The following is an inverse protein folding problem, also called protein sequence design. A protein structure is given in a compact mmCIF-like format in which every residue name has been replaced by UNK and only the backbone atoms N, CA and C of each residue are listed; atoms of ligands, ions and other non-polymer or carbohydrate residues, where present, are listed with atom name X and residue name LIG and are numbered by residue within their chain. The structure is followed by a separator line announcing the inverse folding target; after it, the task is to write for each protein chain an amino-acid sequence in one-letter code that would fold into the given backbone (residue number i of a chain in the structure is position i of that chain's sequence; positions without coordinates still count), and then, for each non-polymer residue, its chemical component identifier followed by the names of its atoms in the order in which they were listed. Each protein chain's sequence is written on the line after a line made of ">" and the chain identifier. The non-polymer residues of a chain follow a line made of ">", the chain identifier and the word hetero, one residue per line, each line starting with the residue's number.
data_IF_324566970783
#
_entry.id   IF_324566970783
#
_cell.length_a   1.000
_cell.length_b   1.000
_cell.length_c   1.000
_cell.angle_alpha   90.00
_cell.angle_beta   90.00
_cell.angle_gamma   90.00
#
_symmetry.space_group_name_H-M   'P 1'
#
loop_
_entity.id
_entity.type
_entity.pdbx_description
1 polymer ?
#
# COMPACT_ATOMS: atom_id res chain seq x y z
N UNK A 1 5.48 -27.69 -9.27
CA UNK A 1 4.75 -26.65 -7.83
C UNK A 1 5.05 -25.20 -8.46
N UNK A 2 3.23 -24.35 -8.79
CA UNK A 2 3.14 -23.45 -9.36
C UNK A 2 4.01 -22.97 -7.81
N UNK A 3 5.11 -21.90 -8.40
CA UNK A 3 5.48 -20.89 -7.97
C UNK A 3 4.51 -19.84 -8.02
N UNK A 4 3.95 -19.11 -6.23
CA UNK A 4 2.96 -18.52 -5.82
C UNK A 4 3.67 -17.40 -6.82
N UNK A 5 3.28 -16.08 -7.46
CA UNK A 5 3.12 -14.90 -7.80
C UNK A 5 3.86 -13.83 -7.25
N UNK A 6 4.72 -12.93 -7.75
CA UNK A 6 5.29 -11.86 -6.62
C UNK A 6 4.25 -11.34 -5.82
N UNK A 7 3.88 -11.19 -4.66
CA UNK A 7 3.45 -9.93 -4.03
C UNK A 7 2.84 -8.85 -4.92
N UNK A 8 3.70 -7.76 -5.46
CA UNK A 8 3.10 -6.80 -6.57
C UNK A 8 2.46 -7.54 -8.12
N UNK A 9 2.83 -8.74 -8.49
CA UNK A 9 1.97 -8.68 -9.23
C UNK A 9 0.28 -9.61 -8.94
N UNK A 10 0.47 -10.27 -8.06
CA UNK A 10 -1.10 -10.39 -7.87
C UNK A 10 -1.82 -9.23 -7.11
N UNK A 11 -1.05 -7.83 -6.38
CA UNK A 11 -1.77 -6.47 -6.38
C UNK A 11 -1.96 -6.08 -7.77
N UNK A 12 -1.30 -5.89 -8.99
CA UNK A 12 -1.60 -5.80 -10.44
C UNK A 12 -3.09 -6.26 -10.68
N UNK A 13 -2.60 -7.86 -10.13
CA UNK A 13 -4.05 -8.40 -10.85
C UNK A 13 -5.23 -8.30 -10.51
N UNK A 14 -5.31 -8.04 -9.16
CA UNK A 14 -6.40 -7.85 -7.94
C UNK A 14 -7.02 -5.99 -8.57
N UNK A 15 -6.39 -5.26 -8.91
CA UNK A 15 -6.61 -4.24 -9.33
C UNK A 15 -7.10 -4.16 -11.03
N UNK A 16 -6.49 -5.75 -11.51
CA UNK A 16 -7.31 -6.01 -12.67
C UNK A 16 -6.55 -4.99 -14.01
N UNK A 17 -5.43 -4.82 -13.97
CA UNK A 17 -4.49 -4.00 -14.83
C UNK A 17 -3.08 -4.68 -15.27
N UNK A 18 -2.34 -4.56 -16.40
CA UNK A 18 -1.36 -5.22 -16.92
C UNK A 18 -0.35 -4.45 -16.84
N UNK A 19 -0.82 -2.72 -16.23
CA UNK A 19 -0.02 -1.76 -16.32
C UNK A 19 0.45 -1.86 -15.43
N UNK A 20 1.69 -1.95 -14.69
CA UNK A 20 2.48 -2.26 -13.59
C UNK A 20 3.64 -2.01 -13.73
N UNK A 21 4.21 -1.30 -12.65
CA UNK A 21 5.65 -1.19 -12.92
C UNK A 21 5.92 -1.75 -11.27
N UNK A 22 7.10 -2.86 -10.89
CA UNK A 22 7.36 -3.20 -9.66
C UNK A 22 8.50 -3.06 -8.91
N UNK A 23 8.73 -2.65 -7.80
CA UNK A 23 10.01 -2.66 -6.42
C UNK A 23 9.81 -3.19 -5.71
N UNK A 24 10.97 -4.49 -5.25
CA UNK A 24 10.81 -5.01 -4.24
C UNK A 24 11.79 -4.48 -3.33
N UNK A 25 11.60 -4.34 -2.06
CA UNK A 25 12.80 -4.44 -1.05
C UNK A 25 12.75 -5.10 0.50
N UNK A 26 13.88 -5.75 1.10
CA UNK A 26 13.74 -5.77 2.65
C UNK A 26 14.73 -4.46 3.36
N UNK A 27 14.45 -3.40 3.68
CA UNK A 27 14.44 -2.23 3.82
C UNK A 27 15.55 -2.72 5.40
N UNK A 28 15.39 -4.07 6.40
CA UNK A 28 15.29 -4.02 7.76
C UNK A 28 16.03 -5.40 7.29
N UNK A 29 15.49 -6.84 7.38
CA UNK A 29 15.72 -7.94 8.02
C UNK A 29 15.39 -9.23 7.13
N UNK A 30 14.36 -9.46 7.32
CA UNK A 30 13.50 -10.73 6.70
C UNK A 30 12.53 -9.62 5.46
N UNK A 31 11.73 -9.60 6.20
CA UNK A 31 10.26 -8.59 5.48
C UNK A 31 10.57 -7.97 4.36
N UNK A 32 10.02 -8.70 3.19
CA UNK A 32 9.93 -8.34 1.61
C UNK A 32 8.74 -7.08 1.86
N UNK A 33 8.77 -5.61 1.33
CA UNK A 33 8.24 -4.68 1.06
C UNK A 33 8.27 -4.63 -0.07
N UNK A 34 6.78 -4.68 -0.55
CA UNK A 34 6.77 -4.65 -2.11
C UNK A 34 5.90 -3.21 -2.73
N UNK A 35 6.37 -2.64 -3.46
CA UNK A 35 6.07 -1.04 -4.32
C UNK A 35 5.49 -1.22 -5.25
N UNK A 36 4.20 -1.26 -5.49
CA UNK A 36 3.56 -1.19 -6.96
C UNK A 36 2.97 -0.43 -7.65
N UNK A 37 3.69 0.47 -8.81
CA UNK A 37 3.12 1.77 -9.14
C UNK A 37 2.44 1.04 -10.20
N UNK A 38 0.38 1.52 -10.11
CA UNK A 38 0.33 0.84 -11.22
C UNK A 38 -1.14 1.94 -11.95
N UNK A 39 -1.81 1.78 -12.92
CA UNK A 39 -2.87 2.72 -13.11
C UNK A 39 -3.57 1.87 -14.70
N UNK A 40 -5.10 2.73 -14.36
CA UNK A 40 -6.07 1.77 -14.69
C UNK A 40 -7.22 3.19 -14.86
N UNK A 41 -8.26 2.82 -15.78
CA UNK A 41 -9.36 3.68 -16.05
C UNK A 41 -10.47 3.21 -15.58
N UNK A 42 -11.08 3.10 -14.32
CA UNK A 42 -11.88 1.96 -13.95
C UNK A 42 -13.63 2.54 -14.84
N UNK A 43 -14.78 1.83 -15.58
CA UNK A 43 -15.97 2.22 -16.13
C UNK A 43 -17.11 2.43 -14.66
N UNK A 44 -17.83 2.51 -15.01
CA UNK A 44 -19.16 2.76 -13.63
C UNK A 44 -19.78 1.54 -13.49
N UNK A 45 -19.16 0.29 -14.52
CA UNK A 45 -20.02 -1.40 -14.21
C UNK A 45 -18.96 -2.06 -14.07
N UNK A 46 -17.46 -1.42 -13.50
CA UNK A 46 -16.84 -2.80 -13.57
C UNK A 46 -16.70 -3.15 -11.85
N UNK A 47 -16.55 -4.65 -11.79
CA UNK A 47 -16.47 -5.10 -10.43
C UNK A 47 -15.54 -4.80 -9.45
N UNK A 48 -16.00 -4.57 -8.25
CA UNK A 48 -15.10 -4.37 -7.30
C UNK A 48 -13.83 -4.96 -6.98
N UNK A 49 -12.61 -4.71 -6.98
CA UNK A 49 -10.87 -4.98 -6.46
C UNK A 49 -11.61 -5.63 -5.23
N UNK A 50 -11.12 -6.74 -5.28
CA UNK A 50 -11.10 -8.19 -4.03
C UNK A 50 -9.78 -8.00 -3.93
N UNK A 51 -9.47 -8.06 -2.32
CA UNK A 51 -8.06 -8.38 -1.82
C UNK A 51 -8.33 -9.14 -1.28
N UNK A 52 -7.83 -10.44 -0.74
CA UNK A 52 -7.92 -11.47 -0.50
C UNK A 52 -7.15 -11.14 1.64
N UNK A 53 -7.47 -12.08 2.11
CA UNK A 53 -7.25 -12.09 3.08
C UNK A 53 -5.44 -12.20 3.27
N UNK A 54 -4.80 -11.21 4.32
CA UNK A 54 -3.26 -11.06 4.30
C UNK A 54 -2.66 -10.96 5.27
N UNK A 55 -1.72 -11.13 6.55
CA UNK A 55 -0.73 -10.70 6.99
C UNK A 55 -0.24 -9.41 6.81
N UNK A 56 -0.48 -8.50 6.63
CA UNK A 56 -0.19 -7.14 5.82
C UNK A 56 -1.31 -6.16 6.21
N UNK A 57 -0.59 -5.03 6.27
CA UNK A 57 -0.97 -3.17 5.68
C UNK A 57 -1.24 -3.32 4.23
N UNK A 58 -1.98 -2.61 3.34
CA UNK A 58 -2.31 -2.02 2.66
C UNK A 58 -2.01 -0.29 2.49
N UNK A 59 -0.91 0.71 2.24
CA UNK A 59 -0.84 1.61 1.94
C UNK A 59 -1.31 2.05 0.35
N UNK A 60 -2.67 2.76 0.19
CA UNK A 60 -2.30 3.56 -0.96
C UNK A 60 -2.33 4.63 -1.59
N UNK A 61 -1.38 4.97 -2.05
CA UNK A 61 -1.33 6.90 -1.99
C UNK A 61 -1.79 7.34 -3.86
N UNK A 62 -3.04 8.10 -3.97
CA UNK A 62 -3.25 8.54 -4.76
C UNK A 62 -2.17 9.50 -5.87
N UNK A 63 -2.35 8.99 -7.00
CA UNK A 63 -1.33 10.17 -7.85
C UNK A 63 -2.55 10.81 -9.19
N UNK A 64 -3.65 10.26 -8.72
CA UNK A 64 -4.25 11.12 -9.29
C UNK A 64 -5.72 11.15 -8.43
N UNK A 65 -6.93 12.43 -8.75
CA UNK A 65 -8.32 12.27 -7.75
C UNK A 65 -8.98 10.98 -8.30
N UNK A 66 -9.76 10.25 -7.51
CA UNK A 66 -10.26 8.78 -7.38
C UNK A 66 -11.48 8.94 -6.55
N UNK A 67 -12.57 8.40 -7.43
CA UNK A 67 -13.82 7.95 -6.34
C UNK A 67 -13.40 6.85 -6.34
N UNK A 68 -13.95 6.51 -4.81
CA UNK A 68 -14.09 5.24 -3.69
C UNK A 68 -14.57 4.82 -2.86
N UNK A 69 -14.85 3.93 -2.96
CA UNK A 69 -15.57 3.30 -1.64
C UNK A 69 -15.43 1.62 -1.29
N UNK A 70 -15.24 1.62 0.16
CA UNK A 70 -15.03 0.64 0.79
C UNK A 70 -16.64 -0.42 0.20
N UNK A 71 -16.41 -1.71 -0.06
CA UNK A 71 -17.21 -2.54 -0.42
C UNK A 71 -17.25 -4.29 0.37
N UNK A 72 -18.10 -4.74 1.09
CA UNK A 72 -18.53 -6.06 1.85
C UNK A 72 -19.30 -6.82 1.26
N UNK A 73 -18.75 -7.97 1.71
CA UNK A 73 -19.76 -9.29 1.42
C UNK A 73 -21.39 -9.01 1.85
N UNK A 74 -20.87 -8.74 3.96
CA UNK A 74 -22.44 -8.75 4.67
C UNK A 74 -23.16 -7.93 4.72
N UNK A 75 -22.53 -6.38 4.21
CA UNK A 75 -22.83 -4.98 4.57
C UNK A 75 -23.10 -4.07 3.36
N UNK A 76 -24.38 -3.46 3.17
CA UNK A 76 -24.21 -1.87 2.36
C UNK A 76 -22.92 -1.92 2.11
N UNK A 77 -22.64 -1.34 0.92
CA UNK A 77 -21.26 -0.51 0.66
C UNK A 77 -21.37 1.09 1.04
N UNK A 78 -20.12 1.32 1.08
CA UNK A 78 -19.82 3.31 1.50
C UNK A 78 -20.49 3.58 0.53
N UNK A 79 -21.08 5.01 0.87
CA UNK A 79 -21.07 6.48 0.60
C UNK A 79 -19.66 6.38 -0.32
N UNK A 80 -20.14 6.51 -1.52
CA UNK A 80 -19.02 7.00 -2.65
C UNK A 80 -18.12 8.39 -2.32
N UNK A 81 -16.94 8.47 -2.13
CA UNK A 81 -15.83 9.64 -2.19
C UNK A 81 -15.18 9.83 -2.80
N UNK A 82 -14.88 10.88 -3.07
CA UNK A 82 -13.61 11.20 -4.01
C UNK A 82 -12.16 11.85 -2.86
N UNK A 83 -11.20 11.17 -3.35
CA UNK A 83 -10.04 11.24 -2.31
C UNK A 83 -9.52 11.77 -3.53
N UNK A 84 -8.68 12.99 -2.80
CA UNK A 84 -7.63 13.95 -4.06
C UNK A 84 -6.72 13.49 -3.99
N UNK A 85 -5.72 13.45 -5.13
CA UNK A 85 -4.19 13.37 -5.31
C UNK A 85 -3.83 13.45 -4.38
N UNK A 86 -2.71 12.73 -3.88
CA UNK A 86 -1.31 12.76 -3.07
C UNK A 86 -2.19 12.57 -1.06
N UNK A 87 -3.91 11.94 -1.37
CA UNK A 87 -4.08 11.31 0.11
C UNK A 87 -3.36 10.38 -0.42
N UNK A 88 -3.96 9.32 0.90
CA UNK A 88 -3.63 7.77 1.25
C UNK A 88 -4.87 7.38 1.61
N UNK A 89 -4.97 6.03 1.32
CA UNK A 89 -5.65 5.04 1.94
C UNK A 89 -4.85 4.08 2.54
N UNK A 90 -4.80 3.44 4.46
CA UNK A 90 -4.60 2.60 4.90
C UNK A 90 -5.34 1.66 5.33
N UNK A 91 -5.43 0.67 5.01
CA UNK A 91 -6.31 -0.58 5.40
C UNK A 91 -5.30 -2.02 5.87
N UNK A 92 -6.17 -2.71 6.96
CA UNK A 92 -5.59 -3.89 7.25
C UNK A 92 -5.90 -5.19 6.38
N UNK A 93 -5.00 -5.94 5.50
CA UNK A 93 -5.96 -6.78 5.21
C UNK A 93 -5.93 -8.11 6.20
N UNK A 94 -5.75 -8.15 6.95
CA UNK A 94 -6.16 -9.20 7.52
C UNK A 94 -7.38 -10.40 7.94
N UNK A 95 -8.39 -9.19 7.47
CA UNK A 95 -10.05 -10.12 6.77
C UNK A 95 -9.92 -10.31 5.24
N UNK A 96 -8.84 -9.29 4.52
CA UNK A 96 -9.22 -9.33 3.51
C UNK A 96 -9.73 -7.62 3.11
N UNK A 97 -10.41 -6.98 2.09
CA UNK A 97 -10.87 -5.87 1.78
C UNK A 97 -11.51 -5.50 0.53
N UNK A 98 -12.72 -5.18 0.20
CA UNK A 98 -13.04 -4.54 -1.18
C UNK A 98 -13.47 -3.46 -1.56
N UNK A 99 -13.21 -2.97 -2.41
CA UNK A 99 -12.88 -1.74 -3.26
C UNK A 99 -13.67 -1.60 -4.34
N UNK A 100 -14.63 -0.73 -4.13
CA UNK A 100 -15.33 -0.06 -5.65
C UNK A 100 -14.47 1.21 -5.73
N UNK A 101 -13.96 1.33 -7.43
CA UNK A 101 -12.82 2.62 -7.82
C UNK A 101 -13.83 2.87 -8.89
N UNK A 102 -14.19 4.59 -9.12
CA UNK A 102 -14.54 4.68 -10.91
C UNK A 102 -13.20 5.98 -10.92
N UNK A 103 -13.45 6.23 -12.92
CA UNK A 103 -12.69 7.18 -13.17
C UNK A 103 -11.10 6.45 -13.19
N UNK A 104 -10.58 7.23 -13.73
CA UNK A 104 -9.27 7.16 -13.76
C UNK A 104 -8.31 7.04 -12.48
N UNK A 105 -7.77 5.63 -12.12
CA UNK A 105 -6.37 5.29 -11.21
C UNK A 105 -5.06 5.24 -11.57
N UNK A 106 -4.35 6.13 -10.57
CA UNK A 106 -3.16 6.08 -10.57
C UNK A 106 -2.63 5.67 -9.10
N UNK A 107 -1.86 4.92 -9.33
CA UNK A 107 -1.62 5.22 -7.63
C UNK A 107 -0.60 3.90 -7.35
N UNK A 108 0.69 4.45 -6.27
CA UNK A 108 1.05 4.09 -5.39
C UNK A 108 1.10 2.98 -4.17
N UNK A 109 1.16 1.70 -4.68
CA UNK A 109 0.46 0.60 -3.87
C UNK A 109 1.42 -0.16 -2.74
N UNK A 110 1.76 0.39 -1.45
CA UNK A 110 2.98 0.18 -0.64
C UNK A 110 2.01 -1.49 0.10
N UNK A 111 2.62 -3.08 -0.06
CA UNK A 111 2.09 -3.87 1.19
C UNK A 111 3.44 -3.98 1.94
N UNK A 112 2.70 -3.49 3.29
CA UNK A 112 3.54 -3.64 4.43
C UNK A 112 2.78 -5.19 5.15
N UNK A 113 3.81 -5.89 4.84
CA UNK A 113 3.99 -7.22 6.07
C UNK A 113 3.95 -7.09 7.15
N UNK A 114 3.06 -7.39 8.28
CA UNK A 114 3.22 -7.01 10.27
C UNK A 114 4.49 -6.99 10.26
N UNK A 115 5.24 -8.09 9.38
CA UNK A 115 6.45 -8.83 10.29
C UNK A 115 7.71 -7.26 10.10
N UNK A 116 7.53 -6.18 9.18
CA UNK A 116 7.96 -5.36 9.36
C UNK A 116 8.15 -4.45 10.19
N UNK A 117 6.87 -4.30 11.26
CA UNK A 117 6.21 -3.76 12.83
C UNK A 117 7.10 -4.37 13.79
N UNK A 118 7.61 -5.28 13.44
CA UNK A 118 8.35 -6.13 14.60
C UNK A 118 9.63 -5.77 14.13
N UNK A 119 9.98 -5.92 13.22
CA UNK A 119 11.02 -5.65 12.47
C UNK A 119 12.05 -3.83 12.93
N UNK A 120 10.99 -3.34 12.71
CA UNK A 120 11.37 -1.97 13.29
C UNK A 120 11.70 -1.71 14.51
N UNK A 121 10.98 -2.30 15.35
CA UNK A 121 11.21 -2.38 16.75
C UNK A 121 12.12 -3.00 17.00
N UNK A 122 12.72 -4.30 16.57
CA UNK A 122 14.27 -5.03 16.82
C UNK A 122 15.83 -4.74 16.58
N UNK A 123 15.31 -3.86 14.61
CA UNK A 123 16.74 -3.57 14.27
C UNK A 123 16.87 -1.90 14.27
N UNK A 124 15.75 -1.38 14.47
CA UNK A 124 15.58 0.28 14.25
C UNK A 124 15.84 1.37 15.84
N UNK A 125 15.13 0.16 17.00
CA UNK A 125 15.23 0.27 18.35
C UNK A 125 13.77 1.29 18.43
N UNK A 126 12.95 1.54 17.51
CA UNK A 126 11.66 2.28 17.54
C UNK A 126 10.69 1.66 18.67
N UNK A 127 9.32 2.47 19.03
CA UNK A 127 8.74 1.49 19.58
C UNK A 127 7.85 0.19 19.20
N UNK A 128 7.70 -0.76 20.18
CA UNK A 128 6.88 -1.60 19.39
C UNK A 128 5.85 -1.33 19.17
N UNK A 129 5.31 -1.38 17.88
CA UNK A 129 4.06 -1.15 17.21
C UNK A 129 3.48 -2.65 17.05
N UNK A 130 1.92 -2.98 16.90
CA UNK A 130 1.39 -4.07 16.73
C UNK A 130 0.18 -3.56 15.90
N UNK A 131 -0.29 -2.94 15.83
CA UNK A 131 -1.44 -2.79 14.64
C UNK A 131 -0.99 -0.85 13.82
N UNK A 132 -1.52 -0.79 12.97
CA UNK A 132 -1.40 0.20 12.06
C UNK A 132 -3.22 1.30 12.64
N UNK A 133 -3.31 2.24 12.58
CA UNK A 133 -4.72 3.03 12.29
C UNK A 133 -4.96 2.88 10.65
N UNK A 134 -6.32 2.58 10.72
CA UNK A 134 -7.17 2.14 8.98
C UNK A 134 -7.41 3.59 9.04
N UNK A 135 -7.39 4.31 7.51
CA UNK A 135 -7.63 5.23 7.50
C UNK A 135 -7.97 5.51 5.94
N UNK A 136 -8.91 6.67 5.50
CA UNK A 136 -9.32 6.36 3.87
C UNK A 136 -9.72 8.32 3.52
N UNK A 137 -9.06 8.40 2.16
CA UNK A 137 -8.49 9.32 1.76
C UNK A 137 -7.97 10.78 2.62
N UNK A 138 -7.05 10.22 3.10
CA UNK A 138 -6.45 11.42 4.36
C UNK A 138 -5.12 11.73 4.11
N UNK A 139 -4.88 13.61 3.85
CA UNK A 139 -3.59 14.17 3.34
C UNK A 139 -2.88 13.29 4.04
N UNK A 140 -1.36 12.79 3.55
CA UNK A 140 0.21 12.58 4.12
C UNK A 140 1.42 13.46 3.16
N UNK A 141 1.44 14.38 3.75
CA UNK A 141 2.65 14.78 2.84
C UNK A 141 3.90 14.11 2.93
N UNK A 142 4.36 13.41 3.84
CA UNK A 142 5.30 12.32 4.13
C UNK A 142 4.95 11.26 3.00
N UNK A 143 3.86 10.92 2.69
CA UNK A 143 4.05 9.57 1.94
C UNK A 143 4.10 10.11 0.73
N UNK A 144 3.25 11.62 0.50
CA UNK A 144 3.08 11.88 -0.92
C UNK A 144 5.04 12.72 -0.96
N UNK A 145 5.54 12.88 -0.85
CA UNK A 145 6.60 13.19 -0.82
C UNK A 145 7.49 12.29 -1.39
N UNK A 146 7.68 10.98 -0.18
CA UNK A 146 8.29 9.62 -0.25
C UNK A 146 7.68 9.30 -1.50
N UNK A 147 6.47 9.37 -2.20
CA UNK A 147 5.80 8.23 -3.44
C UNK A 147 6.39 9.77 -4.70
N UNK A 148 6.63 10.78 -4.55
CA UNK A 148 7.51 11.21 -5.54
C UNK A 148 9.11 10.94 -5.76
N UNK A 149 10.02 10.59 -4.43
CA UNK A 149 11.23 9.92 -4.48
C UNK A 149 11.12 8.62 -5.06
N UNK A 150 10.12 7.99 -5.10
CA UNK A 150 9.49 6.72 -5.65
C UNK A 150 10.11 6.87 -7.20
N UNK A 151 9.18 7.50 -7.66
CA UNK A 151 8.83 7.37 -9.54
C UNK A 151 9.68 7.51 -9.92
N UNK A 152 10.95 8.25 -10.03
CA UNK A 152 12.56 7.95 -10.85
C UNK A 152 13.23 6.49 -10.44
N UNK A 153 12.85 6.05 -9.32
CA UNK A 153 13.33 4.60 -9.10
C UNK A 153 12.82 3.52 -10.11
N UNK A 154 11.78 3.86 -10.45
CA UNK A 154 11.48 3.13 -11.70
C UNK A 154 11.83 2.66 -12.76
N UNK A 155 12.47 3.31 -13.11
CA UNK A 155 13.03 3.85 -14.37
C UNK A 155 14.67 3.92 -14.60
N UNK A 156 14.95 3.30 -13.30
CA UNK A 156 16.62 3.24 -12.81
C UNK A 156 17.37 1.97 -13.33
N UNK A 157 18.71 1.40 -13.40
CA UNK A 157 19.01 0.23 -13.53
C UNK A 157 19.38 -0.06 -11.78
N UNK A 158 19.14 -1.51 -12.06
CA UNK A 158 18.97 -2.32 -10.70
C UNK A 158 19.46 -2.25 -9.54
N UNK A 159 21.29 -1.86 -10.24
CA UNK A 159 22.04 -1.37 -8.89
C UNK A 159 21.94 -0.59 -8.04
N UNK A 160 21.43 0.36 -8.99
CA UNK A 160 21.19 1.92 -8.23
C UNK A 160 20.07 1.91 -7.25
N UNK A 161 19.04 1.54 -8.32
CA UNK A 161 18.04 1.86 -8.21
C UNK A 161 17.94 0.78 -6.52
N UNK A 162 18.85 -0.50 -6.62
CA UNK A 162 17.70 -0.77 -5.19
C UNK A 162 18.90 -0.26 -4.00
N UNK A 163 19.97 -0.12 -4.14
CA UNK A 163 20.98 0.94 -2.82
C UNK A 163 19.61 2.35 -2.72
N UNK A 164 19.37 2.71 -3.10
CA UNK A 164 18.58 3.83 -2.76
C UNK A 164 17.14 3.22 -2.05
N UNK A 165 16.33 2.67 -2.95
CA UNK A 165 14.98 1.83 -2.47
C UNK A 165 15.33 1.58 -1.03
N UNK A 166 16.25 1.25 -0.50
CA UNK A 166 16.42 0.78 1.01
C UNK A 166 16.36 1.69 1.75
N UNK A 167 16.56 2.83 1.70
CA UNK A 167 16.79 4.18 2.37
C UNK A 167 15.52 4.75 2.51
N UNK A 168 14.74 4.73 1.20
CA UNK A 168 13.31 5.30 1.24
C UNK A 168 11.97 4.87 1.69
N UNK A 169 12.54 3.31 1.43
CA UNK A 169 11.48 2.26 2.28
C UNK A 169 11.74 2.21 3.83
N UNK A 170 12.86 2.50 4.05
CA UNK A 170 12.97 2.87 5.54
C UNK A 170 12.71 4.15 6.27
N UNK A 171 13.02 5.19 5.20
CA UNK A 171 12.10 6.29 5.68
C UNK A 171 10.23 6.12 5.75
N UNK A 172 9.73 5.24 4.66
CA UNK A 172 7.99 5.58 4.80
C UNK A 172 7.98 4.45 6.23
N UNK A 173 8.38 3.11 6.20
CA UNK A 173 8.23 2.81 7.28
C UNK A 173 8.44 3.17 8.63
N UNK A 174 9.35 3.67 8.80
CA UNK A 174 9.61 4.50 10.12
C UNK A 174 8.45 5.63 9.94
N UNK A 175 7.90 6.29 8.81
CA UNK A 175 7.08 7.61 9.19
C UNK A 175 5.49 6.69 9.58
N UNK A 176 5.48 5.51 8.79
CA UNK A 176 3.90 4.79 8.98
C UNK A 176 4.13 4.18 10.45
N UNK A 177 5.19 3.75 10.79
CA UNK A 177 5.32 3.12 12.18
C UNK A 177 5.16 3.99 13.32
N UNK A 178 5.76 5.38 13.46
CA UNK A 178 5.51 6.87 13.87
C UNK A 178 4.32 7.13 14.06
N UNK A 179 3.52 7.46 12.67
CA UNK A 179 2.33 8.02 12.88
C UNK A 179 0.92 7.28 12.56
N UNK A 180 0.82 6.16 12.63
CA UNK A 180 -0.30 5.29 12.48
C UNK A 180 -0.07 4.02 13.47
N UNK A 181 1.41 3.94 13.81
CA UNK A 181 1.73 2.80 14.84
C UNK A 181 0.67 3.05 15.97
N UNK A 182 -0.18 2.06 16.48
CA UNK A 182 -0.81 1.71 17.90
C UNK A 182 -0.07 0.42 18.97
N UNK A 183 0.13 0.57 19.91
CA UNK A 183 -0.40 -0.57 20.65
C UNK A 183 -1.42 -1.04 20.89
N UNK A 184 -1.42 -2.56 21.00
CA UNK A 184 -3.35 -3.10 21.17
C UNK A 184 -3.27 -2.79 22.52
N UNK A 185 -3.58 -1.78 22.79
CA UNK A 185 -4.83 -0.75 23.60
C UNK A 185 -5.85 -0.63 23.45
N UNK A 186 -6.87 -1.47 23.73
CA UNK A 186 -8.49 -1.31 24.01
C UNK A 186 -9.01 -1.62 22.85
N UNK A 187 -9.78 -2.90 22.20
CA UNK A 187 -11.40 -3.09 22.73
C UNK A 187 -11.30 -4.43 23.11
#
# INVERSE_FOLDING_TARGET
>A
MSEALPVGERIAEYFGTDNARLMVTRPLRRAELSITHLWRNYEDVDQPVILPADDAFLVVLYLTDVEHRDVWPDRPAAPIKSYPKGSICLISLRQGAGIAIRGGFEALVFHIPRQHLAELADEAGEPRVEDLAICRGIEDRTVHNIGAALMPLFDMADDVRDRLLVHVALAFNAHIAKRYGRSRHQH
#
